data_IF_745534582522
#
_entry.id   IF_745534582522
#
_cell.length_a   1.000
_cell.length_b   1.000
_cell.length_c   1.000
_cell.angle_alpha   90.00
_cell.angle_beta   90.00
_cell.angle_gamma   90.00
#
_symmetry.space_group_name_H-M   'P 1'
#
loop_
_entity.id
_entity.type
_entity.pdbx_description
1 polymer ?
#
# COMPACT_ATOMS: atom_id res chain seq x y z
N UNK A 1 24.36 17.94 -10.73
CA UNK A 1 23.72 19.08 -10.20
C UNK A 1 23.10 17.39 -9.31
N UNK A 2 23.32 17.55 -7.80
CA UNK A 2 21.99 16.24 -6.94
C UNK A 2 20.88 16.44 -7.45
N UNK A 3 19.81 15.46 -7.87
CA UNK A 3 18.28 15.38 -8.26
C UNK A 3 17.57 16.26 -6.63
N UNK A 4 16.87 17.37 -6.73
CA UNK A 4 16.12 17.32 -5.73
C UNK A 4 15.30 16.83 -5.40
N UNK A 5 15.36 16.59 -4.11
CA UNK A 5 14.23 15.19 -3.37
C UNK A 5 12.63 15.34 -3.65
N UNK A 6 12.22 14.20 -4.02
CA UNK A 6 10.31 13.97 -4.15
C UNK A 6 10.38 15.44 -2.47
N UNK A 7 10.45 14.72 -1.45
CA UNK A 7 10.03 14.90 -0.55
C UNK A 7 10.01 16.80 -0.35
N UNK A 8 11.15 17.46 -1.34
CA UNK A 8 11.38 19.07 -1.41
C UNK A 8 10.52 19.14 -2.18
N UNK A 9 9.94 18.95 -2.94
CA UNK A 9 8.91 19.23 -4.13
C UNK A 9 7.44 18.73 -4.11
N UNK A 10 7.25 17.91 -2.64
CA UNK A 10 5.93 17.49 -1.83
C UNK A 10 5.73 18.88 -1.03
N UNK A 11 6.41 20.10 -0.95
CA UNK A 11 6.32 21.01 -0.15
C UNK A 11 6.12 22.43 -1.35
N UNK A 12 6.51 22.27 -2.46
CA UNK A 12 6.02 23.23 -3.39
C UNK A 12 4.64 22.91 -4.24
N UNK A 13 4.59 21.56 -4.58
CA UNK A 13 3.15 21.89 -5.55
C UNK A 13 2.57 20.27 -4.78
N UNK A 14 1.11 19.65 -5.33
CA UNK A 14 0.89 18.19 -5.07
C UNK A 14 1.16 18.17 -6.62
N UNK A 15 2.18 16.95 -6.05
CA UNK A 15 2.79 16.27 -7.36
C UNK A 15 1.66 15.05 -8.04
N UNK A 16 1.71 15.17 -9.26
CA UNK A 16 1.06 14.36 -10.35
C UNK A 16 1.38 12.73 -10.00
N UNK A 17 0.88 11.45 -9.78
CA UNK A 17 1.19 10.83 -10.10
C UNK A 17 0.62 10.10 -11.15
N UNK A 18 1.41 9.19 -11.79
CA UNK A 18 0.68 8.42 -13.11
C UNK A 18 -0.80 7.76 -13.15
N UNK A 19 -1.72 7.15 -14.06
CA UNK A 19 -2.56 6.48 -13.95
C UNK A 19 -2.63 5.38 -14.47
N UNK A 20 -3.38 4.71 -14.36
CA UNK A 20 -2.88 3.05 -14.61
C UNK A 20 -2.34 2.25 -15.97
N UNK A 21 -1.27 1.32 -15.42
CA UNK A 21 -0.35 0.82 -16.07
C UNK A 21 -1.20 -0.41 -16.81
N UNK A 22 -1.90 -1.62 -16.06
CA UNK A 22 -2.96 -2.24 -16.68
C UNK A 22 -4.07 -1.52 -17.54
N UNK A 23 -4.67 -0.50 -17.16
CA UNK A 23 -5.66 -0.04 -17.92
C UNK A 23 -4.86 0.45 -19.69
N UNK A 24 -3.65 1.18 -19.53
CA UNK A 24 -3.01 1.52 -20.76
C UNK A 24 -3.03 -0.15 -21.58
N UNK A 25 -2.40 -1.32 -20.89
CA UNK A 25 -2.04 -2.66 -21.14
C UNK A 25 -3.29 -3.30 -21.88
N UNK A 26 -4.40 -3.22 -21.27
CA UNK A 26 -5.82 -3.68 -22.22
C UNK A 26 -5.96 -2.93 -23.25
N UNK A 27 -5.46 -1.45 -23.55
CA UNK A 27 -6.09 -0.86 -24.94
C UNK A 27 -5.09 -1.48 -25.78
N UNK A 28 -4.22 -1.91 -25.25
CA UNK A 28 -3.13 -2.71 -26.62
C UNK A 28 -3.91 -3.95 -26.87
N UNK A 29 -3.64 -4.36 -28.05
CA UNK A 29 -4.15 -5.65 -28.83
C UNK A 29 -3.03 -6.74 -28.43
N UNK A 30 -2.56 -6.84 -27.16
CA UNK A 30 -1.50 -7.61 -26.81
C UNK A 30 -2.46 -9.24 -26.82
N UNK A 31 -1.38 -10.92 -27.28
CA UNK A 31 -1.34 -11.47 -27.79
C UNK A 31 -0.57 -12.43 -26.51
N UNK A 32 -0.98 -13.63 -25.99
CA UNK A 32 0.12 -14.58 -25.47
C UNK A 32 1.51 -14.49 -25.87
N UNK A 33 1.79 -14.70 -27.15
CA UNK A 33 2.52 -14.13 -28.17
C UNK A 33 3.90 -13.02 -26.90
N UNK A 34 2.95 -11.75 -26.94
CA UNK A 34 3.83 -11.01 -26.60
C UNK A 34 3.61 -10.69 -25.07
N UNK A 35 3.33 -11.74 -24.44
CA UNK A 35 3.84 -12.25 -22.71
C UNK A 35 4.62 -13.49 -22.64
N UNK A 36 5.02 -14.01 -24.00
CA UNK A 36 5.81 -15.05 -24.02
C UNK A 36 5.59 -16.60 -23.76
N UNK A 37 3.88 -16.51 -24.25
CA UNK A 37 3.25 -17.98 -23.96
C UNK A 37 1.84 -17.88 -23.63
N UNK A 38 1.10 -19.19 -23.76
CA UNK A 38 -0.17 -19.07 -23.14
C UNK A 38 -0.60 -19.20 -21.56
N UNK A 39 0.96 -19.64 -21.25
CA UNK A 39 1.20 -19.57 -19.84
C UNK A 39 1.31 -18.43 -18.95
N UNK A 40 1.40 -17.66 -19.61
CA UNK A 40 1.88 -15.98 -18.97
C UNK A 40 1.29 -15.30 -19.26
N UNK A 41 -0.24 -15.29 -20.05
CA UNK A 41 -1.42 -14.34 -20.44
C UNK A 41 -1.34 -13.95 -18.93
N UNK A 42 -1.85 -12.80 -19.13
CA UNK A 42 -2.75 -11.62 -17.69
C UNK A 42 -1.22 -11.56 -16.80
N UNK A 43 -0.01 -11.99 -16.95
CA UNK A 43 1.19 -11.56 -15.83
C UNK A 43 1.54 -10.36 -17.19
N UNK A 44 0.69 -8.88 -16.44
CA UNK A 44 1.84 -8.24 -16.82
C UNK A 44 3.08 -7.48 -16.46
N UNK A 45 3.72 -7.93 -15.30
CA UNK A 45 5.19 -8.02 -15.23
C UNK A 45 5.78 -8.32 -15.95
N UNK A 46 5.27 -9.49 -16.63
CA UNK A 46 6.37 -10.56 -17.47
C UNK A 46 6.86 -9.07 -19.01
N UNK A 47 5.79 -8.67 -19.24
CA UNK A 47 6.05 -7.49 -20.22
C UNK A 47 7.27 -6.56 -19.98
N UNK A 48 7.65 -6.75 -18.93
CA UNK A 48 8.98 -5.49 -18.38
C UNK A 48 10.30 -6.38 -19.41
N UNK A 49 10.07 -7.98 -19.41
CA UNK A 49 11.08 -8.87 -20.38
C UNK A 49 11.00 -8.72 -21.76
N UNK A 50 9.16 -9.03 -21.98
CA UNK A 50 9.37 -9.37 -23.36
C UNK A 50 8.98 -8.13 -24.34
N UNK A 51 8.14 -7.35 -23.25
CA UNK A 51 8.04 -5.75 -24.45
C UNK A 51 8.19 -4.69 -23.81
N UNK A 52 9.26 -4.51 -23.46
CA UNK A 52 10.37 -3.30 -22.64
C UNK A 52 10.01 -2.06 -23.17
N UNK A 53 9.77 -1.78 -24.62
CA UNK A 53 9.43 -0.78 -25.52
C UNK A 53 8.19 -0.29 -24.88
N UNK A 54 7.18 -1.29 -25.12
CA UNK A 54 5.84 -0.77 -24.89
C UNK A 54 5.57 -0.29 -23.32
N UNK A 55 6.19 -0.85 -22.46
CA UNK A 55 6.21 -0.55 -21.13
C UNK A 55 7.01 1.07 -20.76
N UNK A 56 8.06 0.96 -21.98
CA UNK A 56 8.91 2.45 -21.24
C UNK A 56 7.69 3.59 -22.32
N UNK A 57 7.45 3.12 -23.48
CA UNK A 57 6.34 4.02 -24.28
C UNK A 57 5.11 4.34 -23.39
N UNK A 58 4.50 3.59 -22.50
CA UNK A 58 3.49 3.81 -22.22
C UNK A 58 3.98 4.81 -20.33
N UNK A 59 5.26 4.48 -19.87
CA UNK A 59 5.32 5.31 -19.17
C UNK A 59 6.00 6.76 -19.76
N UNK A 60 6.19 7.09 -20.96
CA UNK A 60 6.52 8.34 -21.17
C UNK A 60 5.22 9.06 -21.52
N UNK A 61 4.21 8.25 -21.88
CA UNK A 61 3.06 8.76 -22.63
C UNK A 61 2.39 9.45 -20.88
N UNK A 62 2.48 8.78 -19.79
CA UNK A 62 2.03 9.68 -18.48
C UNK A 62 2.96 10.94 -18.09
N UNK A 63 4.73 10.64 -18.42
CA UNK A 63 4.76 11.95 -18.11
C UNK A 63 4.85 13.15 -19.12
N UNK A 64 4.14 12.81 -20.73
CA UNK A 64 3.98 13.42 -21.54
C UNK A 64 2.87 14.82 -21.08
N UNK A 65 1.75 13.78 -20.28
CA UNK A 65 0.50 14.16 -19.59
C UNK A 65 0.62 14.83 -18.49
N UNK A 66 1.68 15.35 -18.07
CA UNK A 66 1.90 16.05 -17.16
C UNK A 66 2.54 15.13 -15.09
N UNK A 67 2.60 14.31 -15.49
CA UNK A 67 2.67 13.39 -14.18
C UNK A 67 4.22 13.61 -13.51
N UNK A 68 4.80 13.55 -12.60
CA UNK A 68 5.74 13.87 -11.91
C UNK A 68 6.54 13.00 -10.90
N UNK A 69 5.49 11.36 -10.75
CA UNK A 69 5.87 10.49 -10.32
C UNK A 69 5.28 9.23 -11.34
N UNK A 70 5.87 8.69 -11.13
CA UNK A 70 5.15 6.93 -12.56
C UNK A 70 5.74 5.49 -11.34
N UNK A 71 4.86 5.16 -11.59
CA UNK A 71 4.90 3.96 -11.02
C UNK A 71 5.80 2.94 -11.72
N UNK A 72 6.69 1.88 -11.50
CA UNK A 72 7.07 0.35 -12.42
C UNK A 72 5.92 -0.37 -12.31
N UNK A 73 6.27 -0.89 -13.35
CA UNK A 73 4.88 -2.04 -14.02
C UNK A 73 5.87 -3.28 -12.90
N UNK A 74 5.59 -3.13 -11.81
CA UNK A 74 5.70 -4.56 -10.95
C UNK A 74 5.49 -4.69 -9.51
N UNK A 75 3.64 -4.34 -9.86
CA UNK A 75 2.35 -4.65 -9.02
C UNK A 75 2.39 -6.12 -8.20
N UNK A 76 2.54 -6.73 -9.10
CA UNK A 76 3.06 -8.63 -8.77
C UNK A 76 4.41 -8.93 -8.64
N UNK A 77 4.60 -7.98 -8.55
CA UNK A 77 6.51 -8.57 -8.75
C UNK A 77 7.08 -9.75 -7.95
N UNK A 78 6.23 -10.33 -6.69
CA UNK A 78 6.35 -10.85 -5.58
C UNK A 78 6.74 -12.51 -6.17
N UNK A 79 8.05 -13.12 -5.86
CA UNK A 79 7.20 -14.50 -5.79
C UNK A 79 6.37 -15.31 -5.81
N UNK A 80 5.56 -15.07 -4.60
CA UNK A 80 4.28 -15.63 -4.27
C UNK A 80 3.16 -15.08 -5.21
N UNK A 81 3.12 -14.17 -6.08
CA UNK A 81 2.20 -13.47 -7.07
C UNK A 81 2.76 -14.34 -8.66
N UNK A 82 4.02 -14.79 -8.58
CA UNK A 82 4.60 -15.11 -10.20
C UNK A 82 4.59 -16.51 -10.30
N UNK A 83 4.55 -17.50 -8.84
CA UNK A 83 4.27 -18.56 -8.98
C UNK A 83 3.25 -19.48 -9.67
N UNK A 84 1.99 -18.04 -9.37
CA UNK A 84 0.59 -18.14 -10.37
C UNK A 84 1.20 -18.80 -11.90
N UNK A 85 2.00 -18.28 -12.34
CA UNK A 85 2.38 -18.06 -13.61
C UNK A 85 3.60 -19.19 -14.08
N UNK A 86 4.36 -20.02 -12.69
CA UNK A 86 4.89 -20.79 -12.73
C UNK A 86 6.49 -20.25 -13.19
N UNK A 87 6.50 -19.20 -12.32
CA UNK A 87 7.45 -18.71 -12.87
C UNK A 87 8.43 -17.75 -11.53
N UNK A 88 8.44 -17.71 -10.19
CA UNK A 88 8.94 -17.37 -8.97
C UNK A 88 9.63 -16.80 -8.79
N UNK A 89 10.94 -17.68 -9.86
CA UNK A 89 12.68 -17.25 -9.68
C UNK A 89 12.40 -16.00 -11.04
N UNK A 90 11.65 -15.42 -11.42
CA UNK A 90 11.85 -14.39 -12.24
C UNK A 90 11.54 -13.09 -11.25
N UNK A 91 11.26 -12.92 -10.24
CA UNK A 91 10.43 -11.80 -9.54
C UNK A 91 11.82 -11.11 -9.70
N UNK A 92 13.01 -11.65 -9.28
CA UNK A 92 14.22 -10.47 -9.45
C UNK A 92 14.50 -9.78 -10.61
N UNK A 93 14.42 -10.36 -11.85
CA UNK A 93 15.14 -10.32 -12.65
C UNK A 93 13.66 -8.89 -13.45
N UNK A 94 12.60 -9.20 -13.12
CA UNK A 94 11.21 -8.44 -13.71
C UNK A 94 11.25 -7.37 -12.92
N UNK A 95 11.83 -7.22 -12.03
CA UNK A 95 11.14 -6.14 -10.90
C UNK A 95 12.77 -5.20 -11.30
N UNK A 96 13.76 -5.87 -11.74
CA UNK A 96 15.15 -4.95 -12.21
C UNK A 96 15.07 -4.20 -13.20
N UNK A 97 14.14 -4.89 -14.06
CA UNK A 97 14.05 -4.80 -15.64
C UNK A 97 12.80 -3.44 -15.53
N UNK A 98 11.72 -3.43 -14.78
CA UNK A 98 10.76 -2.81 -14.67
C UNK A 98 11.17 -1.17 -13.83
N UNK A 99 11.95 -1.69 -13.05
CA UNK A 99 12.69 -0.02 -12.18
C UNK A 99 13.20 0.36 -13.48
N UNK A 100 14.28 -0.25 -13.99
CA UNK A 100 15.09 0.35 -15.32
C UNK A 100 14.16 1.09 -16.44
N UNK A 101 13.31 0.66 -16.93
CA UNK A 101 12.16 1.09 -17.43
C UNK A 101 12.11 2.59 -17.35
N UNK A 102 11.41 2.16 -16.09
CA UNK A 102 10.93 3.73 -15.31
C UNK A 102 11.74 4.84 -15.16
N UNK A 103 13.03 4.21 -14.99
CA UNK A 103 14.10 5.41 -14.38
C UNK A 103 14.53 5.79 -16.08
N UNK A 104 14.89 5.16 -17.15
CA UNK A 104 14.74 5.35 -18.37
C UNK A 104 14.02 6.83 -19.05
N UNK A 105 12.62 6.03 -18.95
CA UNK A 105 11.65 7.26 -19.05
C UNK A 105 11.56 8.62 -18.50
N UNK A 106 11.38 8.73 -17.34
CA UNK A 106 11.67 9.80 -16.11
C UNK A 106 13.03 10.29 -16.27
N UNK A 107 14.22 9.98 -16.37
CA UNK A 107 15.61 10.31 -17.09
C UNK A 107 15.40 11.30 -18.17
N UNK A 108 14.78 10.67 -19.21
CA UNK A 108 14.35 11.26 -20.44
C UNK A 108 13.67 12.54 -20.34
N UNK A 109 12.27 12.74 -19.02
CA UNK A 109 11.67 13.83 -19.14
C UNK A 109 12.27 15.06 -17.86
N UNK A 110 13.18 14.18 -17.20
CA UNK A 110 13.69 15.20 -16.15
C UNK A 110 14.36 16.38 -16.82
N UNK A 111 14.23 17.52 -16.16
CA UNK A 111 14.92 18.55 -15.98
C UNK A 111 15.27 19.45 -14.89
N UNK A 112 16.48 20.28 -14.85
CA UNK A 112 17.20 20.16 -13.79
C UNK A 112 16.54 21.03 -12.11
N UNK A 113 15.42 21.78 -13.09
CA UNK A 113 14.25 22.73 -12.69
C UNK A 113 13.06 21.19 -11.94
N UNK A 114 12.99 20.40 -12.95
CA UNK A 114 11.71 19.88 -12.68
C UNK A 114 11.81 18.49 -13.15
N UNK A 115 12.66 17.59 -11.99
CA UNK A 115 12.93 16.16 -12.05
C UNK A 115 11.45 15.36 -11.84
N UNK A 116 11.62 14.21 -12.97
CA UNK A 116 10.88 13.47 -12.57
C UNK A 116 11.15 11.73 -11.64
N UNK A 117 10.15 11.49 -11.13
CA UNK A 117 10.47 10.78 -10.16
C UNK A 117 9.94 8.93 -10.76
N UNK A 118 10.89 8.20 -9.88
CA UNK A 118 10.08 6.79 -10.30
C UNK A 118 9.52 6.33 -8.58
N UNK A 119 8.68 5.93 -8.60
CA UNK A 119 7.95 4.88 -7.35
C UNK A 119 8.52 2.82 -7.56
N UNK A 120 8.51 2.24 -6.71
CA UNK A 120 8.97 1.34 -7.00
C UNK A 120 7.78 0.75 -6.58
N UNK A 121 6.31 0.31 -7.41
CA UNK A 121 5.09 -0.23 -6.79
C UNK A 121 5.18 -1.49 -6.42
N UNK A 122 4.56 -1.60 -5.72
CA UNK A 122 5.15 -3.17 -4.43
C UNK A 122 3.29 -3.71 -3.87
N UNK A 123 2.44 -4.24 -4.46
CA UNK A 123 1.44 -4.35 -4.63
C UNK A 123 1.16 -5.32 -3.23
N UNK A 124 -0.03 -5.61 -2.56
CA UNK A 124 -0.38 -6.78 -1.69
C UNK A 124 -0.03 -8.32 -1.81
N UNK A 125 0.66 -8.49 -2.71
CA UNK A 125 0.63 -10.16 -3.43
C UNK A 125 -1.19 -10.71 -3.52
N UNK A 126 -1.15 -11.89 -3.85
CA UNK A 126 -2.40 -12.55 -3.85
C UNK A 126 -2.49 -13.62 -2.63
N UNK A 127 -1.92 -13.71 -1.73
CA UNK A 127 -2.25 -13.88 -0.41
C UNK A 127 -2.12 -13.02 0.69
N UNK A 128 -2.90 -12.59 1.53
CA UNK A 128 -3.49 -11.84 2.64
C UNK A 128 -3.24 -12.75 4.11
N UNK A 129 -2.11 -12.25 4.92
CA UNK A 129 -2.30 -13.46 6.10
C UNK A 129 -3.58 -13.03 7.32
N UNK A 130 -4.04 -12.23 7.07
CA UNK A 130 -5.37 -12.03 8.17
C UNK A 130 -6.74 -12.60 7.36
N UNK A 131 -6.82 -12.78 5.89
CA UNK A 131 -7.92 -13.14 5.57
C UNK A 131 -7.91 -14.29 4.48
N UNK A 132 -7.29 -14.18 3.77
CA UNK A 132 -6.72 -15.90 2.88
C UNK A 132 -5.70 -16.51 3.33
N UNK A 133 -4.90 -16.44 4.16
CA UNK A 133 -3.73 -17.12 4.66
C UNK A 133 -3.11 -17.80 3.13
N UNK A 134 -2.07 -18.77 3.26
CA UNK A 134 -1.35 -19.79 2.43
C UNK A 134 0.00 -18.52 2.33
N UNK A 135 0.26 -18.47 3.42
CA UNK A 135 1.92 -17.92 2.98
C UNK A 135 1.98 -17.40 4.75
N UNK A 136 3.05 -17.62 5.10
CA UNK A 136 3.61 -17.14 6.40
C UNK A 136 4.17 -15.61 6.55
N UNK A 137 4.09 -14.66 7.90
CA UNK A 137 4.46 -13.35 7.88
C UNK A 137 6.03 -13.35 6.92
N UNK A 138 6.80 -14.88 7.24
CA UNK A 138 8.27 -15.03 7.14
C UNK A 138 8.67 -14.21 5.47
N UNK A 139 7.73 -15.43 5.22
CA UNK A 139 7.77 -15.44 3.67
C UNK A 139 7.64 -14.53 2.79
N UNK A 140 6.55 -13.75 3.51
CA UNK A 140 6.06 -12.11 2.72
C UNK A 140 7.33 -11.09 3.07
N UNK A 141 7.96 -11.53 4.31
CA UNK A 141 9.11 -10.55 4.43
C UNK A 141 10.45 -10.62 3.40
N UNK A 142 10.58 -11.93 3.13
CA UNK A 142 11.91 -12.86 2.32
C UNK A 142 11.26 -12.26 1.38
N UNK A 143 9.88 -12.49 0.32
CA UNK A 143 9.19 -11.83 -0.75
C UNK A 143 9.73 -10.37 -1.16
N UNK A 144 9.03 -9.74 -0.07
CA UNK A 144 9.26 -8.09 0.19
C UNK A 144 10.16 -7.57 -0.28
N UNK A 145 11.58 -8.36 0.91
CA UNK A 145 12.75 -8.31 0.90
C UNK A 145 13.48 -8.01 -0.63
N UNK A 146 13.19 -9.41 -1.68
CA UNK A 146 13.81 -9.63 -2.76
C UNK A 146 13.19 -8.16 -3.77
N UNK A 147 11.65 -7.97 -3.70
CA UNK A 147 11.23 -7.19 -4.43
C UNK A 147 12.21 -5.71 -4.39
N UNK A 148 12.14 -5.25 -2.89
CA UNK A 148 12.70 -4.26 -2.43
C UNK A 148 14.37 -4.05 -3.23
N UNK A 149 14.71 -4.88 -2.74
CA UNK A 149 16.27 -5.20 -3.13
C UNK A 149 16.72 -5.00 -4.95
N UNK A 150 15.54 -5.48 -5.66
CA UNK A 150 15.62 -5.31 -7.41
C UNK A 150 15.36 -4.18 -7.61
N UNK A 151 14.26 -3.40 -7.07
CA UNK A 151 13.61 -2.09 -7.66
C UNK A 151 14.92 -0.89 -6.84
N UNK A 152 15.59 -1.17 -5.43
CA UNK A 152 16.88 -0.23 -5.31
C UNK A 152 18.16 -0.14 -6.25
N UNK A 153 18.26 -1.59 -6.75
CA UNK A 153 19.39 -1.83 -7.79
C UNK A 153 19.00 -1.24 -8.78
N UNK A 154 17.76 -1.23 -9.55
CA UNK A 154 17.09 -0.95 -10.86
C UNK A 154 16.73 0.79 -10.52
N UNK A 155 17.40 1.53 -9.58
CA UNK A 155 17.09 2.78 -9.67
C UNK A 155 15.65 3.88 -8.97
N UNK A 156 15.03 3.12 -8.71
CA UNK A 156 13.85 3.88 -7.82
C UNK A 156 14.60 5.09 -7.00
N UNK A 157 13.59 5.95 -7.20
CA UNK A 157 13.28 7.33 -6.10
C UNK A 157 12.48 6.89 -4.61
N UNK A 158 11.65 5.87 -4.39
CA UNK A 158 10.90 5.76 -3.26
C UNK A 158 10.60 4.76 -3.40
N UNK A 159 9.82 3.71 -3.09
CA UNK A 159 9.14 2.08 -2.69
C UNK A 159 7.71 2.37 -2.02
N UNK A 160 6.93 1.88 -3.24
CA UNK A 160 5.43 2.33 -3.10
C UNK A 160 4.92 1.05 -2.23
N UNK A 161 4.43 0.68 -1.32
CA UNK A 161 3.48 -0.41 -0.83
C UNK A 161 1.99 0.12 -1.27
N UNK A 162 1.52 -0.53 -2.28
CA UNK A 162 0.22 -0.02 -2.47
C UNK A 162 -0.99 -0.80 -2.58
N UNK A 163 -2.10 -0.17 -2.67
CA UNK A 163 -3.56 -1.04 -2.58
C UNK A 163 -3.51 -2.06 -1.08
N UNK A 164 -2.98 -1.76 -0.22
CA UNK A 164 -2.79 -2.11 1.11
C UNK A 164 -4.17 -2.46 1.93
N UNK A 165 -4.25 -4.11 1.67
CA UNK A 165 -5.56 -4.45 2.47
C UNK A 165 -5.23 -5.23 3.48
N UNK A 166 -4.25 -5.45 4.26
CA UNK A 166 -3.89 -6.20 5.24
C UNK A 166 -2.62 -5.50 6.08
N UNK A 167 -2.77 -4.64 7.06
CA UNK A 167 -1.69 -4.31 7.59
C UNK A 167 -0.71 -5.28 8.49
N UNK A 168 -0.76 -6.89 8.64
CA UNK A 168 0.15 -7.49 8.28
C UNK A 168 1.17 -7.52 7.42
N UNK A 169 0.78 -7.48 6.09
CA UNK A 169 1.23 -8.07 4.92
C UNK A 169 2.01 -6.21 4.59
N UNK A 170 1.48 -4.98 5.32
CA UNK A 170 2.46 -4.29 5.32
C UNK A 170 3.46 -3.94 6.19
N UNK A 171 3.63 -4.68 6.87
CA UNK A 171 4.68 -4.75 8.00
C UNK A 171 5.33 -6.02 7.49
N UNK A 172 4.93 -6.64 7.30
CA UNK A 172 5.84 -7.84 6.52
C UNK A 172 7.04 -6.95 5.13
N UNK A 173 6.05 -6.37 4.32
CA UNK A 173 6.84 -5.12 3.87
C UNK A 173 7.82 -4.11 3.95
N UNK A 174 7.52 -3.69 5.05
CA UNK A 174 8.23 -2.63 6.01
C UNK A 174 9.59 -2.95 6.47
N UNK A 175 9.53 -4.54 6.99
CA UNK A 175 10.77 -4.89 7.61
C UNK A 175 11.17 -5.59 6.14
N UNK A 176 11.14 -6.23 5.13
CA UNK A 176 11.67 -6.61 3.90
C UNK A 176 12.86 -5.51 3.33
N UNK A 177 11.63 -4.01 3.31
CA UNK A 177 11.94 -2.83 3.05
C UNK A 177 13.75 -2.40 3.12
N UNK A 178 12.89 -3.18 5.20
CA UNK A 178 14.69 -2.19 6.07
C UNK A 178 15.70 -3.36 5.65
N UNK A 179 15.36 -4.41 5.54
CA UNK A 179 16.51 -5.78 5.17
C UNK A 179 17.30 -5.26 4.01
N UNK A 180 16.45 -5.16 2.96
CA UNK A 180 17.27 -4.06 2.06
C UNK A 180 17.86 -2.97 1.57
N UNK A 181 17.71 -2.16 2.55
CA UNK A 181 18.27 -1.16 3.05
C UNK A 181 19.99 -1.20 3.42
N UNK A 182 19.42 -2.32 4.80
CA UNK A 182 20.60 -2.72 5.11
C UNK A 182 21.72 -3.42 4.72
N UNK A 183 21.07 -4.27 3.20
CA UNK A 183 22.11 -4.83 2.47
C UNK A 183 22.94 -4.14 1.44
N UNK A 184 22.15 -3.07 0.94
CA UNK A 184 22.20 -1.86 -0.27
C UNK A 184 23.05 -0.59 0.69
N UNK A 185 22.59 -0.59 1.67
CA UNK A 185 23.09 0.73 2.41
C UNK A 185 22.77 1.71 1.59
N UNK A 186 21.22 1.97 1.13
CA UNK A 186 20.74 2.72 0.83
C UNK A 186 19.84 3.16 1.00
N UNK A 187 19.15 4.12 1.61
CA UNK A 187 17.80 4.41 2.15
C UNK A 187 16.60 5.09 1.91
N UNK A 188 15.49 4.65 1.20
CA UNK A 188 14.71 5.78 0.15
C UNK A 188 13.45 6.11 1.04
N UNK A 189 13.01 7.20 0.31
CA UNK A 189 11.32 7.09 0.75
C UNK A 189 10.53 6.26 0.28
N UNK A 190 9.85 5.80 1.45
CA UNK A 190 8.30 4.90 1.57
C UNK A 190 7.65 5.31 1.52
N UNK A 191 6.47 5.07 0.46
CA UNK A 191 4.90 5.60 0.39
C UNK A 191 4.21 4.19 0.78
N UNK A 192 3.02 4.56 1.34
CA UNK A 192 1.70 4.09 1.65
C UNK A 192 0.77 3.84 1.05
N UNK A 193 -0.05 3.17 0.45
CA UNK A 193 -1.60 3.43 0.08
C UNK A 193 -1.97 2.06 0.72
N UNK A 194 -3.93 2.70 1.20
CA UNK A 194 -4.41 1.63 1.51
C UNK A 194 -5.55 1.17 0.59
N UNK A 195 -6.33 0.35 0.80
CA UNK A 195 -7.83 0.43 -0.26
C UNK A 195 -8.67 0.49 0.87
N UNK A 196 -9.85 1.08 1.13
CA UNK A 196 -10.94 1.22 1.63
C UNK A 196 -11.79 0.31 1.02
N UNK A 197 -12.60 -0.85 0.82
CA UNK A 197 -13.82 -1.01 0.90
C UNK A 197 -14.74 -0.28 0.96
N UNK A 198 -16.46 -0.61 0.09
CA UNK A 198 -17.11 0.02 -0.09
C UNK A 198 -18.30 0.26 1.65
N UNK A 199 -17.78 -1.10 2.57
CA UNK A 199 -17.85 -0.70 3.51
C UNK A 199 -17.49 0.28 4.81
N UNK A 200 -16.35 0.63 4.56
CA UNK A 200 -15.34 1.98 5.09
C UNK A 200 -14.23 1.30 5.86
N UNK A 201 -14.10 0.35 5.91
CA UNK A 201 -12.90 -0.55 6.35
C UNK A 201 -11.90 -1.52 4.93
N UNK A 202 -10.64 -1.61 5.08
CA UNK A 202 -9.69 -2.63 4.90
C UNK A 202 -10.78 -3.92 4.56
N UNK A 203 -9.77 -4.93 3.81
CA UNK A 203 -10.19 -5.95 3.56
C UNK A 203 -10.36 -6.56 4.78
N UNK A 204 -9.14 -6.51 5.50
CA UNK A 204 -8.55 -7.02 7.34
C UNK A 204 -9.62 -6.15 7.82
N UNK A 205 -10.98 -5.31 7.89
CA UNK A 205 -11.24 -4.84 8.81
C UNK A 205 -11.45 -3.54 9.30
N UNK A 206 -9.78 -2.87 9.29
CA UNK A 206 -9.70 -1.93 9.83
C UNK A 206 -9.96 -0.84 8.79
N UNK A 207 -10.16 0.54 10.18
CA UNK A 207 -10.98 1.49 9.74
C UNK A 207 -9.71 2.76 9.34
N UNK A 208 -9.69 3.94 8.58
CA UNK A 208 -8.72 4.65 8.22
C UNK A 208 -7.99 5.06 9.31
N UNK A 209 -8.28 5.05 10.26
CA UNK A 209 -7.42 5.60 11.68
C UNK A 209 -6.48 4.40 11.83
N UNK A 210 -7.33 3.11 11.98
CA UNK A 210 -6.38 1.81 13.02
C UNK A 210 -5.55 1.67 11.66
N UNK A 211 -5.79 1.92 10.60
CA UNK A 211 -4.87 1.83 9.08
C UNK A 211 -3.47 3.00 9.55
N UNK A 212 -3.49 3.81 9.25
CA UNK A 212 -2.12 4.92 9.64
C UNK A 212 -1.96 4.35 10.45
N UNK A 213 -2.48 4.30 12.18
CA UNK A 213 -1.87 4.23 13.13
C UNK A 213 -0.87 2.80 13.28
N UNK A 214 -1.40 1.83 12.46
CA UNK A 214 -0.63 0.58 12.25
C UNK A 214 0.66 0.54 11.53
N UNK A 215 0.52 1.75 10.69
CA UNK A 215 1.52 1.69 9.97
C UNK A 215 2.88 3.32 9.70
N UNK A 216 2.22 3.98 10.40
CA UNK A 216 3.24 5.21 11.20
C UNK A 216 4.66 4.92 11.31
N UNK A 217 4.63 3.75 12.05
CA UNK A 217 5.81 3.74 12.81
C UNK A 217 6.93 3.34 11.62
N UNK A 218 6.68 2.92 10.54
CA UNK A 218 7.47 2.73 9.63
C UNK A 218 7.77 4.38 8.73
N UNK A 219 7.57 5.31 9.46
CA UNK A 219 7.58 6.69 9.02
C UNK A 219 7.70 6.91 7.46
N UNK A 220 6.27 7.21 7.19
CA UNK A 220 6.35 6.96 5.39
C UNK A 220 6.25 8.35 4.67
N UNK A 221 7.07 8.73 3.74
CA UNK A 221 7.08 10.13 3.15
C UNK A 221 5.52 10.46 2.85
N UNK A 222 4.88 9.46 2.63
CA UNK A 222 3.05 9.76 2.15
C UNK A 222 2.29 8.83 2.62
N UNK A 223 1.35 8.94 3.08
CA UNK A 223 0.11 8.27 3.39
C UNK A 223 -0.75 8.41 2.39
N UNK A 224 -1.86 7.43 2.15
CA UNK A 224 -2.97 8.19 1.33
C UNK A 224 -4.13 6.11 0.80
N UNK A 225 -4.95 6.33 -0.25
CA UNK A 225 -5.67 5.87 -0.96
C UNK A 225 -5.86 5.65 -2.39
N UNK A 226 -5.92 4.21 -2.56
CA UNK A 226 -6.08 4.31 -4.41
C UNK A 226 -7.04 2.99 -4.01
N UNK A 227 -7.17 2.58 -5.76
CA UNK A 227 -8.00 1.85 -5.84
C UNK A 227 -9.48 1.40 -5.15
N UNK A 228 -10.53 0.42 -5.50
CA UNK A 228 -11.67 0.32 -4.82
C UNK A 228 -13.08 0.99 -5.31
N UNK A 229 -12.73 2.76 -4.84
CA UNK A 229 -13.73 3.09 -4.80
C UNK A 229 -13.48 4.15 -5.74
N UNK A 230 -14.87 5.54 -6.21
CA UNK A 230 -14.66 6.77 -6.94
C UNK A 230 -14.00 8.04 -5.73
N UNK A 231 -13.26 9.13 -6.34
CA UNK A 231 -13.40 9.71 -4.82
C UNK A 231 -14.12 10.17 -3.98
N UNK A 232 -15.35 10.18 -4.55
CA UNK A 232 -16.73 10.44 -3.48
C UNK A 232 -16.78 9.79 -2.43
N UNK A 233 -16.31 8.29 -2.17
CA UNK A 233 -16.01 7.47 -1.33
C UNK A 233 -15.11 7.64 -0.22
N UNK A 234 -13.87 7.98 -1.12
CA UNK A 234 -12.66 8.65 -0.37
C UNK A 234 -12.66 9.69 0.08
N UNK A 235 -13.65 10.42 0.06
CA UNK A 235 -13.68 12.08 0.88
C UNK A 235 -13.33 11.91 2.62
N UNK A 236 -14.15 11.05 2.91
CA UNK A 236 -14.19 11.25 4.40
C UNK A 236 -13.18 10.82 4.87
N UNK A 237 -12.54 9.54 4.29
CA UNK A 237 -11.08 8.68 4.95
C UNK A 237 -9.74 9.61 4.39
N UNK A 238 -10.01 10.31 3.55
CA UNK A 238 -8.96 11.21 3.02
C UNK A 238 -8.82 12.76 3.94
N UNK A 239 -10.28 13.37 4.42
CA UNK A 239 -10.22 14.21 5.37
C UNK A 239 -9.61 13.60 7.23
N UNK A 240 -9.77 12.42 7.57
CA UNK A 240 -9.52 12.12 8.58
C UNK A 240 -8.32 11.53 8.42
N UNK A 241 -7.62 10.99 7.18
CA UNK A 241 -6.15 10.79 7.23
C UNK A 241 -5.60 12.43 7.47
N UNK A 242 -6.18 13.30 6.40
CA UNK A 242 -5.26 15.08 6.53
C UNK A 242 -5.39 15.65 7.91
N UNK A 243 -6.20 14.75 9.18
CA UNK A 243 -5.91 15.20 10.15
C UNK A 243 -5.03 14.36 11.07
N UNK A 244 -5.04 13.45 10.73
CA UNK A 244 -4.42 12.54 11.94
C UNK A 244 -2.54 11.98 11.10
N UNK A 245 -2.41 12.23 9.79
CA UNK A 245 -0.80 11.78 9.52
C UNK A 245 -0.15 13.03 9.51
N UNK A 246 1.25 12.49 10.35
CA UNK A 246 2.40 13.27 10.22
C UNK A 246 3.07 13.60 8.80
N UNK A 247 2.94 12.53 7.97
CA UNK A 247 3.31 13.09 6.72
C UNK A 247 2.53 13.45 5.34
N UNK A 248 3.22 13.73 4.32
CA UNK A 248 2.42 13.61 3.19
C UNK A 248 1.04 12.77 2.80
N UNK A 249 -0.10 13.49 1.90
CA UNK A 249 -1.13 12.38 1.83
C UNK A 249 -1.36 11.72 0.11
N UNK A 250 -1.47 11.03 -0.24
CA UNK A 250 -1.68 10.90 -1.97
C UNK A 250 -3.19 10.45 -1.59
N UNK A 251 -3.63 10.56 -3.03
CA UNK A 251 -5.25 10.32 -3.59
C UNK A 251 -5.02 9.63 -4.56
N UNK A 252 -5.39 8.54 -4.74
CA UNK A 252 -5.50 8.31 -6.70
C UNK A 252 -6.51 7.33 -7.07
N UNK A 253 -7.64 7.44 -7.31
CA UNK A 253 -9.04 6.85 -6.95
C UNK A 253 -8.78 6.02 -8.38
N UNK A 254 -9.94 5.25 -8.49
CA UNK A 254 -10.19 4.59 -10.14
C UNK A 254 -11.11 5.51 -10.83
N UNK A 255 -11.08 5.88 -11.80
CA UNK A 255 -12.61 6.37 -13.02
C UNK A 255 -13.59 6.06 -12.65
N UNK A 256 -13.82 6.02 -11.33
CA UNK A 256 -15.48 5.79 -11.00
C UNK A 256 -15.41 3.82 -10.72
N UNK A 257 -16.62 3.52 -10.60
CA UNK A 257 -16.81 2.07 -10.46
C UNK A 257 -17.21 1.63 -11.81
N UNK A 258 -16.48 0.57 -12.02
CA UNK A 258 -16.71 -0.22 -13.16
C UNK A 258 -18.03 -0.56 -13.98
N UNK A 259 -18.56 -0.81 -14.78
CA UNK A 259 -19.64 -0.98 -15.30
C UNK A 259 -20.04 -2.76 -15.32
N UNK A 260 -20.77 -3.27 -15.42
CA UNK A 260 -21.16 -4.70 -15.62
C UNK A 260 -20.19 -5.38 -17.36
N UNK A 261 -19.71 -4.28 -17.83
CA UNK A 261 -18.55 -4.97 -18.90
C UNK A 261 -16.95 -4.49 -18.39
N UNK A 262 -16.92 -4.08 -17.20
CA UNK A 262 -15.68 -3.31 -16.50
C UNK A 262 -15.18 -2.47 -17.15
N UNK A 263 -15.96 -1.47 -17.89
CA UNK A 263 -15.78 -0.16 -18.48
C UNK A 263 -15.93 1.15 -17.27
N UNK A 264 -15.03 1.88 -17.13
CA UNK A 264 -15.04 3.33 -16.22
C UNK A 264 -15.54 4.58 -17.05
N UNK A 265 -16.22 5.03 -16.66
CA UNK A 265 -16.92 6.64 -16.93
C UNK A 265 -16.60 7.33 -16.52
N UNK A 266 -15.91 7.43 -15.53
CA UNK A 266 -15.14 8.99 -14.89
C UNK A 266 -14.86 9.81 -16.30
N UNK A 267 -15.32 10.53 -16.39
CA UNK A 267 -14.42 11.72 -17.43
C UNK A 267 -12.75 12.50 -16.79
N UNK A 268 -12.43 12.93 -17.82
CA UNK A 268 -11.25 13.74 -17.44
C UNK A 268 -11.12 14.53 -16.56
N UNK A 269 -12.34 15.60 -16.78
CA UNK A 269 -12.52 16.65 -16.54
C UNK A 269 -12.95 16.31 -14.95
N UNK A 270 -13.96 15.35 -15.26
CA UNK A 270 -14.57 14.77 -13.67
C UNK A 270 -14.02 14.59 -12.45
N UNK A 271 -13.20 13.88 -12.57
CA UNK A 271 -11.86 13.26 -11.75
C UNK A 271 -11.34 14.07 -11.53
N UNK A 272 -10.91 15.35 -12.28
CA UNK A 272 -9.84 16.52 -11.83
C UNK A 272 -10.50 17.80 -10.81
N UNK A 273 -11.67 17.50 -11.15
CA UNK A 273 -12.68 18.56 -10.25
C UNK A 273 -13.18 17.72 -9.24
N UNK A 274 -13.04 16.96 -8.77
CA UNK A 274 -13.16 15.66 -7.99
C UNK A 274 -12.36 16.21 -6.64
N UNK A 275 -11.05 16.18 -7.63
CA UNK A 275 -9.13 15.75 -6.92
C UNK A 275 -9.05 17.36 -6.04
N UNK A 276 -9.70 18.32 -6.93
CA UNK A 276 -9.51 19.91 -7.00
C UNK A 276 -10.37 20.17 -5.75
N UNK A 277 -11.62 19.12 -5.12
CA UNK A 277 -12.26 19.46 -4.18
C UNK A 277 -11.67 19.73 -2.85
N UNK A 278 -10.65 18.53 -3.07
CA UNK A 278 -9.53 17.85 -1.92
C UNK A 278 -8.94 18.36 -1.81
N UNK A 279 -7.98 19.19 -2.53
CA UNK A 279 -6.78 20.08 -2.71
C UNK A 279 -7.64 21.49 -2.45
N UNK A 280 -8.89 21.83 -2.27
CA UNK A 280 -9.01 23.27 -2.25
C UNK A 280 -9.09 23.57 -0.80
N UNK A 281 -8.98 21.96 0.07
CA UNK A 281 -9.13 21.82 1.49
C UNK A 281 -7.79 22.10 2.11
N UNK A 282 -6.95 21.52 1.45
CA UNK A 282 -5.44 21.49 1.72
C UNK A 282 -5.17 19.90 2.70
N UNK A 283 -6.02 18.73 1.77
CA UNK A 283 -5.94 17.28 2.60
C UNK A 283 -5.21 16.65 1.94
N UNK A 284 -4.48 16.91 0.18
CA UNK A 284 -3.38 16.56 0.02
C UNK A 284 -2.30 16.72 -0.64
N UNK A 285 -1.19 16.13 -0.57
CA UNK A 285 0.41 16.15 -1.30
C UNK A 285 0.57 15.70 -2.64
N UNK A 286 -0.05 14.34 -2.75
CA UNK A 286 -0.01 13.48 -3.98
C UNK A 286 -1.40 13.08 -4.60
N UNK A 287 -1.43 13.40 -6.06
CA UNK A 287 -2.87 12.79 -6.91
C UNK A 287 -2.61 12.23 -7.83
N UNK A 288 -3.36 11.18 -8.18
CA UNK A 288 -3.38 10.33 -9.35
C UNK A 288 -4.56 9.58 -10.10
N UNK A 289 -3.95 8.83 -10.69
CA UNK A 289 -5.07 7.43 -10.74
C UNK A 289 -4.81 6.07 -10.63
N UNK A 290 -5.90 5.72 -10.13
CA UNK A 290 -5.47 3.81 -10.51
C UNK A 290 -6.39 3.47 -11.34
N UNK A 291 -7.54 2.19 -11.28
CA UNK A 291 -7.95 1.30 -12.64
C UNK A 291 -8.73 2.40 -13.35
N UNK A 292 -9.22 2.01 -14.99
CA UNK A 292 -9.73 3.05 -15.75
C UNK A 292 -9.09 4.52 -15.72
N UNK A 293 -8.14 5.23 -15.26
CA UNK A 293 -7.38 6.36 -15.44
C UNK A 293 -6.36 6.43 -16.79
N UNK A 294 -6.71 7.17 -17.50
CA UNK A 294 -5.55 7.43 -18.79
C UNK A 294 -5.05 8.47 -18.62
N UNK A 295 -4.05 9.14 -19.64
CA UNK A 295 -2.87 10.00 -19.85
C UNK A 295 -3.90 11.28 -20.11
N UNK A 296 -5.51 11.15 -20.71
CA UNK A 296 -6.26 12.35 -20.11
C UNK A 296 -6.49 13.18 -19.46
N UNK A 297 -7.25 11.71 -18.44
CA UNK A 297 -7.33 12.10 -16.82
C UNK A 297 -6.07 12.72 -16.39
N UNK A 298 -4.75 12.36 -16.10
CA UNK A 298 -3.15 12.56 -16.09
C UNK A 298 -3.32 14.66 -15.85
N UNK A 299 -3.63 14.77 -17.45
CA UNK A 299 -3.20 16.04 -18.26
C UNK A 299 -4.64 17.29 -17.69
N UNK A 300 -5.99 16.45 -17.42
CA UNK A 300 -6.87 16.96 -16.58
C UNK A 300 -6.55 17.41 -15.19
N UNK A 301 -6.05 16.45 -14.30
CA UNK A 301 -5.76 16.88 -13.13
C UNK A 301 -4.26 17.35 -12.88
N UNK A 302 -3.12 17.42 -13.98
CA UNK A 302 -1.86 18.63 -13.91
C UNK A 302 -2.59 19.82 -14.10
N UNK A 303 -3.10 19.47 -14.83
CA UNK A 303 -4.03 22.12 -15.14
C UNK A 303 -4.65 21.83 -14.03
N UNK A 304 -5.07 21.26 -13.82
CA UNK A 304 -6.47 21.69 -12.65
C UNK A 304 -5.91 21.68 -11.12
N UNK A 305 -4.77 20.65 -11.07
CA UNK A 305 -3.97 20.91 -9.79
C UNK A 305 -3.14 22.30 -9.60
N UNK A 306 -2.30 22.56 -10.97
CA UNK A 306 -1.52 23.29 -10.88
C UNK A 306 -1.62 24.61 -9.47
N UNK A 307 -3.35 25.13 -10.03
CA UNK A 307 -3.64 26.22 -9.20
C UNK A 307 -3.61 26.17 -7.66
N UNK A 308 -3.45 25.20 -7.23
CA UNK A 308 -3.50 24.52 -5.47
C UNK A 308 -2.53 24.60 -4.96
N UNK A 309 -2.50 24.74 -3.96
CA UNK A 309 -1.06 24.48 -2.87
C UNK A 309 -1.09 23.14 -2.37
N UNK A 310 -0.18 22.41 -2.10
CA UNK A 310 0.26 21.07 -1.57
C UNK A 310 -0.54 21.60 0.34
N UNK A 311 -0.74 20.62 1.05
CA UNK A 311 -1.20 20.50 2.44
C UNK A 311 0.27 20.40 3.16
N UNK A 312 -0.15 21.61 4.46
CA UNK A 312 1.00 22.19 4.73
C UNK A 312 0.74 21.68 6.20
N UNK A 313 -0.57 21.37 6.68
CA UNK A 313 -0.59 21.24 8.20
C UNK A 313 -0.38 19.96 8.59
N UNK A 314 0.05 19.11 9.23
CA UNK A 314 0.80 17.63 9.68
C UNK A 314 -0.10 17.84 10.88
N UNK A 315 -0.93 16.58 10.34
CA UNK A 315 -1.85 15.84 11.54
C UNK A 315 -0.87 15.57 12.99
N UNK A 316 -1.56 15.47 14.09
CA UNK A 316 -1.12 14.74 15.15
C UNK A 316 -2.11 14.28 15.90
N UNK A 317 -2.23 13.16 16.89
CA UNK A 317 -2.77 12.34 17.93
C UNK A 317 -2.25 12.26 19.18
N UNK A 318 -3.00 12.00 19.88
CA UNK A 318 -2.29 11.62 21.31
C UNK A 318 -2.07 10.09 21.44
N UNK A 319 -1.76 9.87 22.72
CA UNK A 319 -0.96 8.08 22.68
C UNK A 319 -2.16 7.32 22.08
N UNK A 320 -2.37 5.92 21.18
CA UNK A 320 -3.21 5.64 20.72
C UNK A 320 -2.89 4.04 20.88
N UNK A 321 -3.77 2.69 20.34
CA UNK A 321 -2.70 1.57 19.90
C UNK A 321 -4.45 1.80 18.85
N UNK A 322 -3.80 0.31 18.49
CA UNK A 322 -5.04 -0.04 16.91
C UNK A 322 -5.13 -1.51 17.04
N UNK A 323 -6.06 -2.08 16.98
CA UNK A 323 -6.93 -3.39 16.46
C UNK A 323 -7.65 -3.31 15.27
N UNK A 324 -8.71 -3.44 15.12
CA UNK A 324 -9.46 -3.59 14.00
C UNK A 324 -10.00 -1.94 14.15
N UNK A 325 -10.11 -1.41 15.13
CA UNK A 325 -10.17 0.06 15.76
C UNK A 325 -9.17 0.47 16.64
N UNK A 326 -8.92 1.84 16.73
CA UNK A 326 -8.38 2.57 17.05
C UNK A 326 -8.84 2.57 18.74
N UNK A 327 -8.41 2.85 19.53
CA UNK A 327 -8.24 3.34 20.79
C UNK A 327 -7.09 4.05 21.70
N UNK A 328 -8.26 5.66 21.66
CA UNK A 328 -7.27 6.73 22.11
C UNK A 328 -7.30 6.67 23.42
N UNK A 329 -5.63 6.65 23.96
CA UNK A 329 -5.94 7.13 25.63
C UNK A 329 -5.92 8.47 26.45
N UNK A 330 -6.94 8.86 26.21
CA UNK A 330 -7.51 9.92 26.58
C UNK A 330 -7.54 10.05 28.16
N UNK A 331 -7.56 11.28 28.39
CA UNK A 331 -8.09 11.57 30.36
C UNK A 331 -9.61 10.94 30.37
N UNK A 332 -10.73 11.38 29.60
CA UNK A 332 -11.58 11.41 29.62
C UNK A 332 -12.49 9.90 29.64
N UNK A 333 -11.46 8.89 29.45
CA UNK A 333 -12.02 7.50 28.93
C UNK A 333 -11.63 6.84 29.97
N UNK A 334 -10.37 7.37 31.08
CA UNK A 334 -9.86 6.53 32.17
C UNK A 334 -10.80 6.15 33.02
N UNK A 335 -10.73 5.02 33.82
CA UNK A 335 -9.78 3.75 33.33
C UNK A 335 -9.83 2.90 32.57
N UNK A 336 -8.86 2.47 31.66
CA UNK A 336 -9.14 1.49 30.45
C UNK A 336 -8.58 0.19 31.33
N UNK A 337 -9.45 -0.82 30.97
CA UNK A 337 -9.45 -1.87 31.43
C UNK A 337 -8.27 -2.95 30.60
N UNK A 338 -8.09 -3.20 31.09
CA UNK A 338 -6.86 -4.79 30.29
C UNK A 338 -7.20 -6.17 31.17
N UNK A 339 -7.86 -7.32 30.22
CA UNK A 339 -8.64 -8.20 30.43
C UNK A 339 -7.53 -9.46 30.53
N UNK A 340 -7.07 -9.52 32.12
CA UNK A 340 -5.73 -10.59 32.66
C UNK A 340 -6.12 -11.74 31.75
N UNK A 341 -7.32 -12.36 31.59
CA UNK A 341 -8.25 -13.73 31.95
C UNK A 341 -7.11 -14.62 30.67
N UNK A 342 -6.90 -14.29 29.33
CA UNK A 342 -6.15 -15.07 28.51
C UNK A 342 -4.69 -15.12 28.90
N UNK A 343 -4.81 -15.81 30.19
CA UNK A 343 -3.33 -15.93 30.46
C UNK A 343 -2.67 -17.34 31.52
N UNK A 344 -1.99 -17.61 30.34
CA UNK A 344 -1.48 -19.73 31.17
C UNK A 344 -0.93 -19.88 32.66
N UNK A 345 -0.66 -19.20 32.98
CA UNK A 345 -0.09 -18.65 34.33
C UNK A 345 -1.13 -18.40 35.04
N UNK A 346 -2.13 -17.51 35.49
CA UNK A 346 -3.29 -16.71 35.71
C UNK A 346 -4.83 -17.45 36.16
N UNK A 347 -4.66 -17.79 34.77
CA UNK A 347 -6.23 -18.81 34.57
C UNK A 347 -6.25 -20.45 33.98
N UNK A 348 -6.47 -21.09 35.30
CA UNK A 348 -6.74 -22.27 34.72
C UNK A 348 -7.34 -22.90 33.87
N UNK A 349 -8.69 -22.25 33.47
CA UNK A 349 -9.46 -22.45 32.21
C UNK A 349 -8.92 -22.36 31.06
N UNK A 350 -8.20 -21.05 30.98
CA UNK A 350 -7.66 -20.90 29.54
C UNK A 350 -5.98 -21.78 29.30
N UNK A 351 -4.87 -21.86 30.35
CA UNK A 351 -4.43 -22.80 30.90
C UNK A 351 -4.84 -24.71 29.75
N UNK A 352 -5.89 -24.96 30.67
CA UNK A 352 -6.12 -26.12 30.30
C UNK A 352 -6.62 -26.37 28.74
N UNK A 353 -7.26 -25.16 28.04
CA UNK A 353 -7.80 -25.01 26.64
C UNK A 353 -6.28 -24.81 25.66
N UNK A 354 -5.49 -24.07 26.11
CA UNK A 354 -4.42 -24.22 24.93
C UNK A 354 -3.54 -25.03 25.39
N UNK A 355 -3.20 -26.06 26.33
CA UNK A 355 -2.33 -27.27 26.36
C UNK A 355 -3.30 -28.34 25.71
N UNK A 356 -4.56 -27.99 25.37
CA UNK A 356 -5.60 -29.14 24.74
C UNK A 356 -5.57 -28.64 23.03
N UNK A 357 -5.02 -27.75 23.02
CA UNK A 357 -5.13 -27.17 21.67
C UNK A 357 -6.39 -26.78 21.27
N UNK A 358 -7.19 -26.17 21.95
CA UNK A 358 -8.45 -25.63 21.42
C UNK A 358 -8.37 -24.37 21.49
N UNK A 359 -7.63 -23.49 20.61
CA UNK A 359 -7.39 -22.02 20.57
C UNK A 359 -8.56 -21.35 20.07
N UNK A 360 -9.49 -22.19 19.77
CA UNK A 360 -10.56 -21.30 18.92
C UNK A 360 -11.73 -21.10 20.78
N UNK A 361 -12.16 -22.07 20.88
CA UNK A 361 -12.66 -22.26 22.74
C UNK A 361 -11.72 -21.30 23.69
N UNK A 362 -10.31 -21.34 23.64
CA UNK A 362 -9.81 -20.07 24.04
C UNK A 362 -10.22 -18.53 23.91
N UNK A 363 -10.37 -18.41 22.97
CA UNK A 363 -10.23 -17.16 22.11
C UNK A 363 -11.88 -16.61 22.54
N UNK A 364 -12.92 -17.65 22.61
CA UNK A 364 -14.00 -16.83 23.36
C UNK A 364 -14.03 -16.28 25.04
N UNK A 365 -12.69 -17.01 26.13
CA UNK A 365 -12.23 -16.39 27.04
C UNK A 365 -11.86 -14.87 26.49
N UNK A 366 -10.98 -14.61 25.90
CA UNK A 366 -10.88 -13.06 25.43
C UNK A 366 -11.99 -12.40 24.87
N UNK A 367 -13.10 -12.58 24.16
CA UNK A 367 -14.45 -12.13 23.74
C UNK A 367 -15.00 -11.71 24.77
N UNK A 368 -15.34 -12.45 25.77
CA UNK A 368 -15.89 -12.87 26.87
C UNK A 368 -15.35 -11.51 27.79
N UNK A 369 -13.91 -11.05 27.63
CA UNK A 369 -13.42 -10.20 28.56
C UNK A 369 -13.69 -8.76 27.75
N UNK A 370 -13.78 -8.95 26.50
CA UNK A 370 -14.15 -7.52 25.72
C UNK A 370 -15.99 -7.09 26.19
N UNK A 371 -16.61 -8.12 25.72
CA UNK A 371 -17.85 -7.83 25.82
C UNK A 371 -18.38 -7.73 27.34
N UNK A 372 -17.43 -8.30 28.82
CA UNK A 372 -17.64 -7.21 30.37
C UNK A 372 -17.02 -5.81 30.15
N UNK A 373 -16.40 -4.83 28.40
CA UNK A 373 -15.68 -3.98 29.00
C UNK A 373 -14.00 -4.00 28.85
N UNK A 374 -13.61 -4.92 29.31
CA UNK A 374 -12.07 -5.07 28.80
C UNK A 374 -11.72 -4.21 27.08
N UNK A 375 -10.69 -3.37 27.20
CA UNK A 375 -10.42 -2.47 26.03
C UNK A 375 -9.55 -2.85 25.24
N UNK A 376 -8.60 -3.50 26.13
CA UNK A 376 -7.16 -4.44 25.61
C UNK A 376 -7.23 -5.79 26.40
N UNK A 377 -6.97 -6.59 25.49
CA UNK A 377 -6.69 -7.88 26.29
C UNK A 377 -5.03 -8.64 26.26
N UNK A 378 -4.44 -8.64 27.23
CA UNK A 378 -3.26 -9.05 27.75
C UNK A 378 -3.76 -10.82 27.33
N UNK A 379 -2.12 -11.05 26.69
CA UNK A 379 -2.05 -13.07 25.98
C UNK A 379 -0.67 -12.57 26.42
N UNK A 380 -1.06 -14.33 27.53
CA UNK A 380 0.61 -14.76 27.81
C UNK A 380 -0.25 -16.44 27.74
N UNK A 381 0.84 -16.76 26.79
CA UNK A 381 1.14 -18.39 26.43
C UNK A 381 2.44 -18.65 26.92
N UNK A 382 3.40 -18.18 27.73
CA UNK A 382 4.71 -18.99 29.14
C UNK A 382 4.10 -20.26 29.47
N UNK A 383 4.24 -20.79 29.09
CA UNK A 383 3.92 -22.37 29.52
C UNK A 383 5.98 -22.96 29.61
N UNK A 384 6.41 -23.32 30.72
CA UNK A 384 7.52 -24.32 30.47
C UNK A 384 7.62 -25.88 29.91
N UNK A 385 6.23 -26.37 29.77
CA UNK A 385 5.61 -27.63 29.42
C UNK A 385 5.08 -27.87 28.11
N UNK A 386 5.49 -26.47 27.44
CA UNK A 386 4.97 -26.22 25.63
C UNK A 386 5.77 -24.95 25.06
N UNK A 387 5.84 -25.03 23.75
CA UNK A 387 6.45 -24.07 23.14
C UNK A 387 5.63 -23.15 22.94
N UNK A 388 6.18 -21.77 23.81
CA UNK A 388 5.22 -20.26 23.83
C UNK A 388 5.08 -19.53 22.06
N UNK A 389 6.16 -20.27 21.45
CA UNK A 389 6.31 -19.09 20.28
C UNK A 389 5.10 -19.98 19.34
N UNK A 390 5.18 -21.04 19.36
CA UNK A 390 3.95 -21.90 18.33
C UNK A 390 2.61 -21.58 18.86
N UNK A 391 1.97 -22.10 19.99
CA UNK A 391 1.04 -21.64 21.03
C UNK A 391 0.74 -20.07 20.37
N UNK A 392 1.82 -19.34 20.55
CA UNK A 392 1.43 -17.54 20.27
C UNK A 392 0.93 -17.61 18.58
N UNK A 393 1.92 -18.42 17.58
CA UNK A 393 0.63 -17.75 16.41
C UNK A 393 -0.19 -18.58 16.09
N UNK A 394 -0.73 -19.79 16.68
CA UNK A 394 -2.05 -20.67 16.57
C UNK A 394 -2.92 -19.66 17.18
N UNK A 395 -2.68 -18.99 18.52
CA UNK A 395 -3.90 -18.30 19.31
C UNK A 395 -3.86 -16.76 18.64
N UNK A 396 -3.50 -15.97 17.84
CA UNK A 396 -3.30 -14.67 17.56
C UNK A 396 -3.87 -15.13 16.13
#
# INVERSE_FOLDING_TARGET
MTKISMEEQLKKKILILDGAMGTMLQQESLTAEDFGGEEYEGCNEILNLTRPELIQKIHETYLEAGADLIETNTFGGTAVVLAEYDIPEKAYEINVKGAQLARQAADKWSTPAWPRYVAGSMGPTTKTLSVTGGVTFEDLVEDYYHQALALIEGGVDALLLETAQDMLNVKAGGIGIQKAFDQTGKTLPVMISGTIEPMGTTLAGQNIEAFYISVEHLHPVSVGLNCATGPEFMRDHIRTLSGLAGCSISCYPNAGLPDENGHYHESPQGLAQKMAGFAEKGWINIAGGCCGTTPAHIRAMAETLKNYKPRQDMGNHGHVVAGIEPLYLDKDNRPLFVGERSNVIGSKKFRDLIVDEKYEEASEIARAQVKRGAHVVDICLANPDRDEMQDMEAFL
#
